data_IF_845907661126
#
_entry.id   IF_845907661126
#
_cell.length_a   1.000
_cell.length_b   1.000
_cell.length_c   1.000
_cell.angle_alpha   90.00
_cell.angle_beta   90.00
_cell.angle_gamma   90.00
#
_symmetry.space_group_name_H-M   'P 1'
#
loop_
_entity.id
_entity.type
_entity.pdbx_description
1 polymer ?
#
# COMPACT_ATOMS: atom_id res chain seq x y z
N UNK A 1 -31.50 -37.94 9.24
CA UNK A 1 -30.02 -37.40 8.28
C UNK A 1 -30.45 -36.24 8.77
N UNK A 2 -29.80 -35.19 9.06
CA UNK A 2 -29.67 -33.97 9.30
C UNK A 2 -28.40 -33.66 7.84
N UNK A 3 -29.03 -33.31 7.20
CA UNK A 3 -28.48 -31.88 6.21
C UNK A 3 -27.86 -30.74 6.27
N UNK A 4 -26.71 -30.08 6.31
CA UNK A 4 -26.01 -29.56 7.22
C UNK A 4 -26.18 -28.38 5.36
N UNK A 5 -26.54 -27.46 5.52
CA UNK A 5 -26.65 -26.15 4.86
C UNK A 5 -25.67 -25.43 4.69
N UNK A 6 -24.87 -25.21 3.84
CA UNK A 6 -23.76 -24.28 3.49
C UNK A 6 -23.76 -22.55 3.63
N UNK A 7 -23.56 -22.65 4.93
CA UNK A 7 -23.92 -20.82 5.46
C UNK A 7 -22.98 -20.58 4.63
N UNK A 8 -22.94 -19.06 3.17
CA UNK A 8 -22.44 -18.74 2.18
C UNK A 8 -21.95 -17.61 2.90
N UNK A 9 -20.55 -17.61 3.90
CA UNK A 9 -20.46 -16.34 4.68
C UNK A 9 -19.15 -15.49 4.01
N UNK A 10 -19.09 -15.64 2.40
CA UNK A 10 -18.33 -14.59 1.60
C UNK A 10 -19.26 -13.15 2.09
N UNK A 11 -18.77 -12.31 3.08
CA UNK A 11 -19.09 -11.53 3.24
C UNK A 11 -17.97 -10.35 2.48
N UNK A 12 -18.54 -9.76 1.85
CA UNK A 12 -17.49 -8.70 0.88
C UNK A 12 -16.50 -7.87 1.99
N UNK A 13 -15.05 -7.95 1.74
CA UNK A 13 -13.97 -7.35 2.19
C UNK A 13 -14.14 -5.89 2.70
N UNK A 14 -14.46 -5.02 4.16
CA UNK A 14 -14.74 -3.81 4.36
C UNK A 14 -13.48 -3.30 4.49
N UNK A 15 -13.13 -2.03 4.37
CA UNK A 15 -11.80 -1.63 4.68
C UNK A 15 -12.30 -0.19 5.22
N UNK A 16 -12.74 0.11 5.43
CA UNK A 16 -13.15 1.43 6.04
C UNK A 16 -12.37 1.48 7.31
N UNK A 17 -12.16 2.92 8.16
CA UNK A 17 -11.68 3.21 9.45
C UNK A 17 -12.70 2.30 10.34
N UNK A 18 -13.82 2.29 10.55
CA UNK A 18 -14.73 1.44 11.62
C UNK A 18 -14.80 0.08 11.59
N UNK A 19 -14.32 -0.38 10.20
CA UNK A 19 -13.79 -2.18 10.44
C UNK A 19 -12.63 -2.69 10.73
N UNK A 20 -11.98 -1.84 11.37
CA UNK A 20 -10.50 -1.54 12.08
C UNK A 20 -10.73 -1.85 13.36
N UNK A 21 -9.80 -3.12 13.72
CA UNK A 21 -10.08 -2.85 15.38
C UNK A 21 -8.72 -2.01 15.62
N UNK A 22 -9.28 -0.63 16.24
CA UNK A 22 -7.97 -0.01 16.68
C UNK A 22 -7.91 0.07 18.40
N UNK A 23 -6.53 -0.38 18.50
CA UNK A 23 -5.89 -0.80 20.08
C UNK A 23 -4.80 0.41 19.78
N UNK A 24 -4.13 0.69 21.05
CA UNK A 24 -3.22 1.38 21.44
C UNK A 24 -1.71 1.42 20.05
N UNK A 25 -1.61 -0.13 19.68
CA UNK A 25 -0.86 -0.59 18.87
C UNK A 25 -0.18 -0.24 17.60
N UNK A 26 -2.18 -0.04 16.60
CA UNK A 26 -1.66 0.48 15.50
C UNK A 26 -2.28 1.79 15.43
N UNK A 27 -2.72 2.62 16.54
CA UNK A 27 -3.46 4.08 16.62
C UNK A 27 -2.21 4.94 16.10
N UNK A 28 -0.65 5.01 16.79
CA UNK A 28 -0.02 5.83 15.76
C UNK A 28 0.01 5.30 14.48
N UNK A 29 0.07 4.68 14.29
CA UNK A 29 0.34 4.10 12.61
C UNK A 29 -1.35 4.23 11.60
N UNK A 30 -2.60 4.87 12.36
CA UNK A 30 -3.20 5.27 11.70
C UNK A 30 -3.50 6.65 11.92
N UNK A 31 -2.97 7.53 12.76
CA UNK A 31 -2.64 8.96 12.80
C UNK A 31 -1.53 9.05 12.11
N UNK A 32 -0.28 8.52 11.57
CA UNK A 32 0.56 8.55 10.95
C UNK A 32 0.18 8.37 9.14
N UNK A 33 -1.10 7.86 8.76
CA UNK A 33 -1.26 7.66 7.64
C UNK A 33 -2.55 8.89 7.66
N UNK A 34 -3.53 9.06 8.49
CA UNK A 34 -4.36 10.27 8.30
C UNK A 34 -3.64 11.63 8.17
N UNK A 35 -2.40 12.02 8.25
CA UNK A 35 -1.40 13.07 7.73
C UNK A 35 -0.42 13.10 6.60
N UNK A 36 -0.54 12.79 5.64
CA UNK A 36 0.57 12.26 4.91
C UNK A 36 1.37 13.64 4.66
N UNK A 37 0.68 14.61 4.59
CA UNK A 37 1.42 15.88 4.41
C UNK A 37 2.52 16.29 5.57
N UNK A 38 2.40 15.61 6.60
CA UNK A 38 2.88 16.01 7.48
C UNK A 38 4.52 14.67 7.41
N UNK A 39 4.55 14.13 6.46
CA UNK A 39 5.47 13.01 7.00
C UNK A 39 7.24 13.89 6.03
N UNK A 40 8.07 13.11 6.95
CA UNK A 40 9.18 13.88 6.68
C UNK A 40 10.04 13.81 5.28
N UNK A 41 9.89 12.39 4.92
CA UNK A 41 9.99 12.24 3.40
C UNK A 41 8.17 12.07 2.82
N UNK A 42 7.87 11.87 1.23
CA UNK A 42 6.93 11.45 0.75
C UNK A 42 6.74 10.05 0.65
N UNK A 43 7.44 9.63 1.37
CA UNK A 43 7.74 7.69 1.17
C UNK A 43 7.21 7.20 2.83
N UNK A 44 6.60 6.32 2.86
CA UNK A 44 6.11 5.25 3.94
C UNK A 44 6.10 3.81 3.13
N UNK A 45 7.02 3.10 4.40
CA UNK A 45 6.77 1.96 3.87
C UNK A 45 6.52 0.85 5.22
N UNK A 46 4.95 0.17 4.78
CA UNK A 46 4.50 -1.02 5.72
C UNK A 46 5.01 -2.39 5.93
N UNK A 47 5.72 -2.61 6.43
CA UNK A 47 6.34 -4.14 6.23
C UNK A 47 5.38 -4.90 7.20
N UNK A 48 5.17 -6.30 7.06
CA UNK A 48 4.59 -7.53 7.97
C UNK A 48 4.30 -8.54 6.96
N UNK A 49 3.89 -9.76 8.07
CA UNK A 49 3.45 -10.26 7.50
C UNK A 49 2.25 -10.66 6.77
N UNK A 50 1.50 -11.47 6.11
CA UNK A 50 0.31 -12.02 5.92
C UNK A 50 -0.86 -11.98 6.37
N UNK A 51 -1.85 -11.15 6.40
CA UNK A 51 -2.84 -11.40 7.38
C UNK A 51 -2.70 -10.26 8.39
N UNK A 52 -1.47 -9.19 8.47
CA UNK A 52 -1.07 -8.49 9.58
C UNK A 52 -2.05 -7.02 9.47
N UNK A 53 -2.91 -6.83 8.63
CA UNK A 53 -3.80 -5.43 8.24
C UNK A 53 -3.23 -4.54 7.14
N UNK A 54 -2.23 -4.89 6.50
CA UNK A 54 -1.04 -3.78 5.76
C UNK A 54 -2.62 -3.23 4.97
N UNK A 55 -2.80 -3.79 3.70
CA UNK A 55 -3.75 -3.63 2.92
C UNK A 55 -5.09 -2.82 3.18
N UNK A 56 -5.77 -3.39 5.00
CA UNK A 56 -6.87 -2.12 5.03
C UNK A 56 -6.03 -1.06 5.64
N UNK A 57 -5.31 -0.66 6.14
CA UNK A 57 -4.40 0.09 6.39
C UNK A 57 -4.59 1.83 4.92
N UNK A 58 -3.96 0.65 3.79
CA UNK A 58 -3.40 1.16 2.52
C UNK A 58 -4.88 1.51 2.32
N UNK A 59 -5.97 0.85 2.40
CA UNK A 59 -7.45 1.44 1.84
C UNK A 59 -7.46 2.54 2.45
N UNK A 60 -7.50 2.87 4.05
CA UNK A 60 -7.63 3.91 4.90
C UNK A 60 -6.87 5.04 4.43
N UNK A 61 -6.00 4.47 3.91
CA UNK A 61 -4.85 5.96 3.57
C UNK A 61 -4.89 6.09 2.11
N UNK A 62 -5.81 5.65 1.42
CA UNK A 62 -6.04 5.59 0.11
C UNK A 62 -7.57 6.71 0.13
N UNK A 63 -8.71 6.53 0.91
CA UNK A 63 -9.78 7.30 1.38
C UNK A 63 -9.39 8.64 1.91
N UNK A 64 -8.30 8.46 2.72
CA UNK A 64 -7.91 9.88 3.10
C UNK A 64 -7.38 10.92 2.54
N UNK A 65 -6.82 10.22 1.94
CA UNK A 65 -5.60 10.80 0.57
C UNK A 65 -5.81 11.07 -0.97
N UNK A 66 -6.96 10.15 -1.26
CA UNK A 66 -7.15 10.15 -2.50
C UNK A 66 -6.37 9.36 -3.27
N UNK A 67 -5.67 8.41 -2.62
CA UNK A 67 -4.22 7.73 -3.46
C UNK A 67 -5.06 6.57 -4.43
N UNK A 68 -4.14 6.87 -5.53
CA UNK A 68 -4.28 5.71 -6.82
C UNK A 68 -4.11 4.58 -6.26
N UNK A 69 -4.85 3.78 -5.77
CA UNK A 69 -4.01 2.15 -5.69
C UNK A 69 -3.70 1.08 -6.93
N UNK A 70 -2.49 0.63 -6.87
CA UNK A 70 -1.88 -0.12 -7.78
C UNK A 70 -1.17 -1.54 -8.02
N UNK A 71 -1.23 -2.32 -8.51
CA UNK A 71 -0.97 -3.55 -8.01
C UNK A 71 0.07 -3.56 -8.37
N UNK A 72 1.17 -4.06 -7.91
CA UNK A 72 2.28 -4.88 -8.20
C UNK A 72 2.58 -5.32 -9.54
N UNK A 73 1.41 -6.60 -10.16
CA UNK A 73 1.42 -5.96 -11.49
C UNK A 73 0.89 -5.79 -12.82
N UNK A 74 0.21 -4.28 -12.15
CA UNK A 74 -0.01 -3.20 -12.95
C UNK A 74 1.23 -2.23 -13.08
N UNK A 75 2.09 -2.44 -12.09
CA UNK A 75 3.52 -1.36 -12.35
C UNK A 75 4.24 -1.58 -13.67
N UNK A 76 4.10 -2.84 -13.93
CA UNK A 76 4.96 -2.84 -15.40
C UNK A 76 3.95 -2.43 -16.68
N UNK A 77 2.85 -1.91 -16.63
CA UNK A 77 1.83 -1.20 -17.68
C UNK A 77 2.44 0.44 -17.23
N UNK A 78 2.85 1.04 -16.41
CA UNK A 78 3.09 2.20 -15.83
C UNK A 78 3.85 3.01 -16.88
N UNK A 79 3.76 3.86 -17.29
CA UNK A 79 4.11 4.94 -18.16
C UNK A 79 5.32 5.82 -17.05
N UNK A 80 6.64 5.97 -17.60
CA UNK A 80 7.15 6.61 -16.72
C UNK A 80 7.19 8.10 -17.51
N UNK A 81 6.97 8.11 -17.86
CA UNK A 81 6.92 9.77 -18.49
C UNK A 81 4.90 10.75 -18.40
N UNK A 82 4.17 9.62 -17.89
CA UNK A 82 3.29 10.12 -17.45
C UNK A 82 2.72 9.09 -16.28
N UNK A 83 3.55 9.58 -15.43
CA UNK A 83 3.33 8.98 -13.69
C UNK A 83 2.08 9.83 -13.00
N UNK A 84 1.17 9.24 -11.89
CA UNK A 84 0.21 9.98 -11.39
C UNK A 84 0.91 11.24 -10.58
N UNK A 85 0.12 12.22 -10.67
CA UNK A 85 0.57 13.78 -9.76
C UNK A 85 -0.11 13.37 -8.32
N UNK A 86 -0.81 12.19 -8.11
CA UNK A 86 -1.67 12.01 -6.88
C UNK A 86 -0.71 11.13 -5.81
N UNK A 87 -1.20 10.93 -4.89
CA UNK A 87 -0.90 9.93 -3.99
C UNK A 87 -0.87 8.45 -4.53
N UNK A 88 -0.27 7.71 -4.16
CA UNK A 88 0.29 6.13 -4.66
C UNK A 88 0.32 5.27 -3.80
N UNK A 89 -0.45 4.03 -3.83
CA UNK A 89 -0.22 2.90 -3.32
C UNK A 89 0.24 1.37 -3.59
N UNK A 90 1.50 1.26 -3.48
CA UNK A 90 1.79 -0.30 -4.07
C UNK A 90 1.62 -1.16 -3.03
N UNK A 91 0.29 -2.43 -3.32
CA UNK A 91 0.39 -3.71 -2.54
C UNK A 91 1.51 -4.87 -3.36
N UNK A 92 2.08 -5.63 -2.19
CA UNK A 92 2.90 -6.28 -2.37
C UNK A 92 4.14 -5.78 -3.40
N UNK A 93 5.04 -4.64 -2.51
CA UNK A 93 5.86 -4.08 -3.97
C UNK A 93 6.89 -5.01 -3.71
N UNK A 94 7.32 -6.16 -3.33
CA UNK A 94 8.07 -6.52 -3.63
C UNK A 94 8.55 -7.24 -5.05
N UNK A 95 7.12 -7.61 -5.44
CA UNK A 95 6.65 -7.84 -6.21
C UNK A 95 6.77 -7.34 -7.65
N UNK A 96 6.61 -5.96 -7.35
CA UNK A 96 6.34 -4.82 -8.31
C UNK A 96 7.57 -4.85 -9.38
N UNK A 97 7.63 -4.63 -10.55
CA UNK A 97 8.55 -4.30 -11.64
C UNK A 97 9.65 -3.08 -11.11
N UNK A 98 10.66 -3.17 -11.22
CA UNK A 98 11.59 -2.92 -10.34
C UNK A 98 12.04 -0.91 -11.05
N UNK A 99 12.09 -1.14 -12.23
CA UNK A 99 12.03 -0.04 -13.13
C UNK A 99 10.73 1.19 -12.95
N UNK A 100 10.23 0.47 -13.00
CA UNK A 100 8.45 1.35 -12.62
C UNK A 100 8.69 1.64 -11.15
N UNK A 101 8.89 0.58 -9.96
CA UNK A 101 9.02 1.74 -8.48
C UNK A 101 10.17 2.42 -8.81
N UNK A 102 11.25 2.29 -9.52
CA UNK A 102 12.12 3.34 -9.07
C UNK A 102 12.13 5.06 -9.86
N UNK A 103 11.38 4.51 -11.27
CA UNK A 103 10.43 5.83 -11.10
C UNK A 103 9.75 6.43 -10.78
N UNK A 104 8.52 5.75 -10.04
CA UNK A 104 7.83 6.04 -9.54
C UNK A 104 7.90 6.65 -7.72
N UNK A 105 9.16 5.79 -7.35
CA UNK A 105 9.75 6.60 -6.10
C UNK A 105 10.68 8.27 -6.38
N UNK A 106 11.03 8.53 -7.61
CA UNK A 106 11.88 9.64 -8.24
C UNK A 106 10.70 10.27 -8.11
N UNK A 107 9.44 10.26 -8.88
CA UNK A 107 8.75 11.02 -9.04
C UNK A 107 7.95 11.69 -8.01
N UNK A 108 7.72 10.44 -7.05
CA UNK A 108 7.21 10.97 -5.98
C UNK A 108 8.23 12.06 -5.01
N UNK A 109 9.21 11.73 -5.20
CA UNK A 109 10.56 12.68 -4.28
C UNK A 109 10.29 13.94 -5.21
N UNK A 110 10.12 14.30 -6.20
CA UNK A 110 10.20 15.36 -7.45
C UNK A 110 9.31 16.45 -7.06
N UNK A 111 7.33 15.75 -6.66
CA UNK A 111 6.52 16.59 -7.10
C UNK A 111 5.84 16.47 -5.34
N UNK A 112 6.31 15.74 -4.24
CA UNK A 112 5.94 15.48 -3.20
C UNK A 112 5.04 15.21 -3.05
N UNK A 113 4.55 13.89 -3.84
CA UNK A 113 3.58 13.20 -3.50
C UNK A 113 3.36 12.04 -2.99
N UNK A 114 2.69 11.54 -2.06
CA UNK A 114 2.85 10.44 -0.93
C UNK A 114 2.85 9.30 -1.56
N UNK A 115 4.08 8.09 -1.53
CA UNK A 115 4.00 6.96 -2.00
C UNK A 115 3.64 6.43 -0.88
N UNK A 116 2.68 5.03 -0.56
CA UNK A 116 3.09 3.96 0.43
C UNK A 116 3.17 3.16 0.01
N UNK A 117 3.87 1.96 0.29
CA UNK A 117 4.81 0.76 -0.32
C UNK A 117 4.01 -0.60 0.71
N UNK A 118 3.34 -1.47 0.42
CA UNK A 118 3.28 -2.52 1.35
C UNK A 118 4.02 -3.90 0.96
N UNK A 119 5.00 -4.34 2.30
CA UNK A 119 5.33 -5.76 1.47
C UNK A 119 5.26 -6.54 2.55
N UNK A 120 6.02 -7.54 2.52
CA UNK A 120 5.96 -8.83 3.80
C UNK A 120 7.71 -8.79 4.04
N UNK A 121 8.64 -8.35 3.18
CA UNK A 121 9.73 -8.69 3.53
C UNK A 121 10.21 -6.48 3.68
N UNK A 122 11.58 -6.73 3.82
CA UNK A 122 12.52 -5.30 3.92
C UNK A 122 13.08 -5.35 2.63
N UNK A 123 12.88 -3.84 2.34
CA UNK A 123 13.36 -3.47 0.75
C UNK A 123 14.54 -3.89 0.21
N UNK A 124 15.97 -3.84 1.66
CA UNK A 124 17.06 -4.45 1.54
C UNK A 124 17.26 -5.82 1.13
N UNK A 125 16.33 -6.36 1.47
CA UNK A 125 16.11 -7.95 0.89
C UNK A 125 15.12 -8.13 -0.45
N UNK A 126 14.97 -7.43 -1.00
CA UNK A 126 14.86 -7.65 -2.37
C UNK A 126 15.98 -7.57 -3.44
N UNK A 127 15.68 -8.91 -4.13
CA UNK A 127 16.63 -8.93 -5.38
C UNK A 127 16.48 -8.38 -6.36
N UNK A 128 16.86 -7.00 -6.46
CA UNK A 128 17.03 -6.02 -7.17
C UNK A 128 18.62 -6.33 -8.32
N UNK A 129 17.76 -6.27 -9.43
CA UNK A 129 18.78 -6.47 -10.94
C UNK A 129 19.29 -4.81 -11.38
N UNK A 130 18.50 -4.22 -10.74
CA UNK A 130 18.92 -2.69 -11.40
C UNK A 130 20.26 -2.20 -11.39
N UNK A 131 21.52 -2.01 -12.07
CA UNK A 131 22.56 -0.98 -11.57
C UNK A 131 22.57 -0.08 -11.06
N UNK A 132 23.19 0.46 -9.88
CA UNK A 132 23.39 1.86 -9.32
C UNK A 132 23.76 3.06 -10.01
#
# INVERSE_FOLDING_TARGET
>A
MSHQIPLKLELPERYGVSDLIVSDVNQHLIDLLGAPHSWLNPHLFLIGPHGSGKTHLAHIFSEVSQAQFITAADTCHLNPNTLPDTPVVIDDAEQADEEALFHLYNHSLQTSQPLLLLSRTHPLSWQTALPD
#
